data_IF_246929222781
#
_entry.id   IF_246929222781
#
_cell.length_a   1.000
_cell.length_b   1.000
_cell.length_c   1.000
_cell.angle_alpha   90.00
_cell.angle_beta   90.00
_cell.angle_gamma   90.00
#
_symmetry.space_group_name_H-M   'P 1'
#
loop_
_entity.id
_entity.type
_entity.pdbx_description
1 polymer ?
#
# COMPACT_ATOMS: atom_id res chain seq x y z
N UNK A 1 26.68 17.45 15.07
CA UNK A 1 26.09 17.95 14.41
C UNK A 1 25.73 16.89 13.75
N UNK A 2 23.79 17.42 13.48
CA UNK A 2 22.68 16.52 13.43
C UNK A 2 22.79 15.89 12.27
N UNK A 3 22.96 14.64 12.60
CA UNK A 3 22.78 13.38 11.18
C UNK A 3 21.34 13.37 10.57
N UNK A 4 21.41 13.46 9.55
CA UNK A 4 20.01 13.99 8.86
C UNK A 4 18.83 12.84 9.00
N UNK A 5 18.12 12.65 9.34
CA UNK A 5 16.60 12.07 9.76
C UNK A 5 16.34 11.74 8.17
N UNK A 6 16.90 10.71 7.03
CA UNK A 6 16.41 10.55 6.21
C UNK A 6 14.83 9.48 6.49
N UNK A 7 13.81 10.19 6.36
CA UNK A 7 12.43 9.88 6.40
C UNK A 7 12.37 8.63 5.36
N UNK A 8 12.59 7.67 5.73
CA UNK A 8 12.32 6.18 4.66
C UNK A 8 10.83 6.08 4.52
N UNK A 9 10.47 6.80 3.30
CA UNK A 9 9.14 6.79 2.59
C UNK A 9 8.99 5.65 1.90
N UNK A 10 8.19 4.59 2.23
CA UNK A 10 8.03 3.18 1.60
C UNK A 10 6.86 3.13 0.14
N UNK A 11 7.67 3.13 -0.93
CA UNK A 11 6.93 3.27 -1.93
C UNK A 11 7.19 1.51 -2.79
N UNK A 12 5.94 0.97 -2.49
CA UNK A 12 5.61 -0.26 -2.34
C UNK A 12 5.87 -0.69 -4.57
N UNK A 13 6.75 -1.04 -4.68
CA UNK A 13 6.53 -0.84 -6.41
C UNK A 13 6.27 -1.95 -7.32
N UNK A 14 5.65 -2.01 -8.10
CA UNK A 14 4.70 -1.31 -8.19
C UNK A 14 3.74 -0.46 -7.44
N UNK A 15 3.06 0.41 -7.44
CA UNK A 15 1.90 0.39 -6.30
C UNK A 15 0.63 -0.28 -6.65
N UNK A 16 0.50 -1.20 -7.65
CA UNK A 16 -0.61 -2.34 -8.20
C UNK A 16 0.05 -3.45 -7.63
N UNK A 17 -0.57 -3.93 -5.95
CA UNK A 17 -0.25 -5.18 -5.58
C UNK A 17 -1.20 -5.53 -4.67
N UNK A 18 -1.22 -6.74 -4.29
CA UNK A 18 -2.58 -7.04 -3.47
C UNK A 18 -2.09 -7.48 -1.72
N UNK A 19 -2.66 -7.42 -0.51
CA UNK A 19 -2.16 -8.04 0.65
C UNK A 19 -1.50 -9.04 0.62
N UNK A 20 -0.50 -9.39 0.96
CA UNK A 20 0.81 -10.71 1.26
C UNK A 20 1.47 -10.36 2.19
N UNK A 21 2.31 -11.59 2.74
CA UNK A 21 2.92 -12.13 3.68
C UNK A 21 4.90 -11.02 3.16
N UNK A 22 4.40 -10.54 2.39
CA UNK A 22 6.39 -9.72 1.62
C UNK A 22 5.55 -8.48 1.86
N UNK A 23 5.03 -7.68 2.13
CA UNK A 23 4.13 -6.79 2.52
C UNK A 23 4.48 -6.18 3.75
N UNK A 24 3.99 -6.96 4.67
CA UNK A 24 4.10 -7.32 6.26
C UNK A 24 5.43 -7.25 6.80
N UNK A 25 6.08 -7.87 6.00
CA UNK A 25 7.42 -8.18 6.23
C UNK A 25 8.46 -7.12 5.83
N UNK A 26 8.59 -6.37 4.81
CA UNK A 26 8.76 -4.69 4.55
C UNK A 26 8.75 -3.50 5.51
N UNK A 27 7.03 -3.64 5.94
CA UNK A 27 6.50 -2.66 6.78
C UNK A 27 7.35 -3.27 7.97
N UNK A 28 7.48 -4.05 8.59
CA UNK A 28 8.43 -4.57 9.57
C UNK A 28 9.40 -4.04 9.96
N UNK A 29 9.97 -4.71 8.77
CA UNK A 29 11.77 -4.37 8.68
C UNK A 29 11.83 -2.69 8.36
N UNK A 30 11.03 -2.38 7.72
CA UNK A 30 11.50 -0.82 6.92
C UNK A 30 10.60 0.33 7.90
N UNK A 31 9.97 -0.38 8.78
CA UNK A 31 9.13 0.67 9.46
C UNK A 31 8.74 2.29 9.25
N UNK A 32 8.56 2.34 7.84
CA UNK A 32 8.16 3.67 7.42
C UNK A 32 7.33 5.05 8.22
N UNK A 33 7.43 5.99 7.84
CA UNK A 33 6.38 6.49 8.12
C UNK A 33 5.68 7.11 7.55
N UNK A 34 5.67 6.92 6.53
CA UNK A 34 4.57 7.13 5.36
C UNK A 34 4.90 5.88 4.63
N UNK A 35 3.17 5.04 4.17
CA UNK A 35 2.72 4.05 2.98
C UNK A 35 2.15 4.86 2.27
N UNK A 36 2.11 4.78 1.07
CA UNK A 36 1.33 4.43 -0.16
C UNK A 36 1.00 3.58 -1.24
N UNK A 37 -0.29 3.47 -1.08
CA UNK A 37 -1.17 2.17 -1.33
C UNK A 37 -2.10 2.28 -2.52
N UNK A 38 -1.99 1.65 -3.71
CA UNK A 38 -2.92 1.63 -5.23
C UNK A 38 -4.10 0.85 -4.37
N UNK A 39 -5.18 1.37 -3.84
CA UNK A 39 -6.53 0.82 -3.10
C UNK A 39 -7.82 0.96 -4.25
N UNK A 40 -7.82 0.81 -5.18
CA UNK A 40 -8.68 0.68 -6.24
C UNK A 40 -9.38 -0.67 -6.73
N UNK A 41 -9.20 -1.88 -6.23
CA UNK A 41 -9.43 -3.11 -6.37
C UNK A 41 -9.71 -3.34 -7.43
N UNK A 42 -8.49 -3.07 -8.92
CA UNK A 42 -8.66 -3.15 -10.17
C UNK A 42 -8.47 -5.22 -9.69
N UNK A 43 -9.66 -5.85 -10.68
CA UNK A 43 -9.75 -7.27 -11.15
C UNK A 43 -9.28 -7.93 -12.43
N UNK A 44 -8.28 -8.62 -12.74
CA UNK A 44 -8.24 -9.31 -13.69
C UNK A 44 -8.48 -10.38 -14.52
N UNK A 45 -10.08 -9.89 -15.07
CA UNK A 45 -10.73 -11.06 -15.85
C UNK A 45 -11.84 -12.12 -15.00
N UNK A 46 -12.14 -11.65 -13.38
CA UNK A 46 -12.67 -12.69 -12.99
C UNK A 46 -11.44 -13.71 -12.30
N UNK A 47 -10.23 -13.58 -12.08
CA UNK A 47 -8.88 -14.06 -11.78
C UNK A 47 -8.89 -14.04 -10.71
N UNK A 48 -8.63 -12.75 -10.19
CA UNK A 48 -8.66 -12.35 -8.43
C UNK A 48 -8.15 -10.64 -8.84
N UNK A 49 -7.94 -10.01 -7.31
CA UNK A 49 -7.44 -8.90 -7.38
C UNK A 49 -6.20 -8.70 -7.66
N UNK A 50 -6.06 -7.37 -8.80
CA UNK A 50 -4.48 -6.96 -8.62
C UNK A 50 -4.16 -6.01 -8.33
N UNK A 51 -4.80 -5.30 -7.43
CA UNK A 51 -4.76 -3.70 -6.58
C UNK A 51 -5.40 -4.50 -5.54
N UNK A 52 -5.13 -3.56 -4.41
CA UNK A 52 -5.46 -3.56 -2.71
C UNK A 52 -7.10 -3.47 -2.99
N UNK A 53 -7.59 -3.76 -2.34
CA UNK A 53 -9.19 -4.11 -1.55
C UNK A 53 -9.27 -2.94 -0.63
N UNK A 54 -10.22 -2.40 -0.13
CA UNK A 54 -10.43 -1.45 1.33
C UNK A 54 -9.92 -2.14 2.44
N UNK A 55 -10.77 -3.38 2.24
CA UNK A 55 -10.12 -4.21 3.76
C UNK A 55 -8.68 -4.57 3.62
N UNK A 56 -7.63 -4.79 2.49
CA UNK A 56 -6.68 -5.21 2.24
C UNK A 56 -5.59 -3.88 2.72
N UNK A 57 -6.14 -2.41 2.17
CA UNK A 57 -5.33 -1.20 3.07
C UNK A 57 -6.08 -1.11 4.15
N UNK A 58 -6.85 -1.86 4.86
CA UNK A 58 -7.26 -1.63 6.23
C UNK A 58 -5.55 -2.63 7.00
N UNK A 59 -5.47 -4.12 6.53
CA UNK A 59 -4.54 -4.78 6.87
C UNK A 59 -3.38 -3.97 7.20
N UNK A 60 -2.98 -2.86 5.86
CA UNK A 60 -1.88 -2.11 5.91
C UNK A 60 -1.45 -0.74 7.16
N UNK A 61 -2.92 -0.25 7.42
CA UNK A 61 -3.09 0.54 8.54
C UNK A 61 -3.03 -0.25 9.81
N UNK A 62 -3.67 -1.72 9.76
CA UNK A 62 -2.89 -2.56 11.25
C UNK A 62 -1.83 -2.80 11.77
N UNK A 63 -1.22 -2.95 10.64
CA UNK A 63 0.37 -3.90 10.59
C UNK A 63 1.42 -2.25 10.48
N UNK A 64 1.04 -1.07 10.47
CA UNK A 64 1.81 -0.36 10.39
C UNK A 64 0.63 1.15 11.57
N UNK A 65 0.57 0.62 12.43
CA UNK A 65 -0.32 1.52 13.43
C UNK A 65 0.20 3.18 13.60
N UNK A 66 1.28 3.64 13.59
CA UNK A 66 2.44 4.69 13.72
C UNK A 66 2.31 5.11 12.09
N UNK A 67 2.35 4.64 11.13
CA UNK A 67 2.39 5.02 9.64
C UNK A 67 1.07 6.26 9.44
N UNK A 68 1.50 7.00 8.70
CA UNK A 68 0.44 8.02 8.07
C UNK A 68 0.34 7.03 6.60
N UNK A 69 -1.04 6.22 6.40
CA UNK A 69 -1.06 5.29 4.93
C UNK A 69 -2.17 6.48 4.18
N UNK A 70 -1.61 6.73 2.71
CA UNK A 70 -2.35 7.39 1.78
C UNK A 70 -2.76 6.17 0.59
N UNK A 71 -4.41 6.27 0.43
CA UNK A 71 -4.31 5.24 -0.42
C UNK A 71 -4.84 6.36 -1.76
N UNK A 72 -4.68 5.66 -2.88
CA UNK A 72 -4.32 6.33 -4.24
C UNK A 72 -4.85 5.37 -5.24
N UNK A 73 -4.69 6.04 -6.20
CA UNK A 73 -5.17 5.02 -7.99
C UNK A 73 -7.05 4.88 -7.60
N UNK A 74 -7.65 6.09 -6.65
CA UNK A 74 -9.06 5.76 -7.50
C UNK A 74 -9.83 6.44 -8.39
N UNK A 75 -10.41 5.69 -8.92
CA UNK A 75 -11.34 6.69 -10.16
C UNK A 75 -10.46 7.28 -11.54
N UNK A 76 -9.38 6.90 -11.55
CA UNK A 76 -8.88 7.09 -12.70
C UNK A 76 -8.72 7.01 -13.84
N UNK A 77 -9.26 5.46 -13.85
CA UNK A 77 -9.21 4.19 -15.31
C UNK A 77 -10.58 3.48 -14.97
N UNK A 78 -11.04 2.78 -16.25
CA UNK A 78 -12.21 2.37 -16.12
C UNK A 78 -12.28 1.41 -15.68
N UNK A 79 -11.14 -0.14 -15.12
CA UNK A 79 -10.86 -0.91 -14.58
C UNK A 79 -11.19 -0.49 -13.09
N UNK A 80 -11.07 0.61 -12.25
CA UNK A 80 -10.69 0.76 -10.87
C UNK A 80 -12.33 0.78 -10.60
N UNK A 81 -12.68 -0.12 -9.55
CA UNK A 81 -14.02 -0.44 -9.24
C UNK A 81 -13.93 -0.20 -7.42
N UNK A 82 -14.73 0.78 -7.06
CA UNK A 82 -14.48 1.30 -5.49
C UNK A 82 -15.76 -0.04 -5.02
#
# INVERSE_FOLDING_TARGET
MSEFSLSYFLFLSPGDTIWYAGVNKTIERVRPNVIVTHSCGAIWQQKGYIVMVAAQTVAVCQAAPESVVVAMHMNAVDHATI
#
